data_IF_552362498219
#
_entry.id   IF_552362498219
#
_cell.length_a   1.000
_cell.length_b   1.000
_cell.length_c   1.000
_cell.angle_alpha   90.00
_cell.angle_beta   90.00
_cell.angle_gamma   90.00
#
_symmetry.space_group_name_H-M   'P 1'
#
loop_
_entity.id
_entity.type
_entity.pdbx_description
1 polymer ?
#
# COMPACT_ATOMS: atom_id res chain seq x y z
N UNK A 1 12.49 -1.63 18.49
CA UNK A 1 12.24 -2.73 17.58
C UNK A 1 11.07 -2.81 17.01
N UNK A 2 10.50 -2.07 16.53
CA UNK A 2 9.18 -1.09 15.87
C UNK A 2 8.37 -2.32 15.60
N UNK A 3 7.39 -3.12 15.88
CA UNK A 3 6.63 -3.77 15.72
C UNK A 3 5.24 -3.37 15.05
N UNK A 4 4.73 -3.64 13.97
CA UNK A 4 4.04 -3.24 12.78
C UNK A 4 2.83 -3.91 12.81
N UNK A 5 1.49 -3.64 13.55
CA UNK A 5 0.34 -3.62 13.65
C UNK A 5 -0.73 -2.85 12.68
N UNK A 6 -1.83 -3.33 12.02
CA UNK A 6 -2.60 -2.71 11.17
C UNK A 6 -4.47 -2.36 11.63
N UNK A 7 -4.01 -0.94 10.98
CA UNK A 7 -6.24 0.22 11.02
C UNK A 7 -5.34 1.15 10.60
N UNK A 8 -5.74 2.08 10.12
CA UNK A 8 -5.19 3.54 9.81
C UNK A 8 -4.73 4.40 11.48
N UNK A 9 -5.96 4.15 12.13
CA UNK A 9 -5.78 4.05 13.96
C UNK A 9 -4.72 3.36 14.34
N UNK A 10 -4.21 2.01 13.97
CA UNK A 10 -3.40 1.33 14.91
C UNK A 10 -2.86 0.13 13.71
N UNK A 11 -1.94 0.89 12.94
CA UNK A 11 -0.46 0.92 12.20
C UNK A 11 -0.07 0.33 10.67
N UNK A 12 0.98 0.59 10.49
CA UNK A 12 1.34 -0.33 9.39
C UNK A 12 1.62 0.28 7.97
N UNK A 13 0.56 -0.05 7.12
CA UNK A 13 1.38 0.65 6.10
C UNK A 13 1.30 2.25 5.73
N UNK A 14 0.95 2.97 7.03
CA UNK A 14 0.91 4.38 6.83
C UNK A 14 2.90 4.32 7.47
N UNK A 15 3.33 3.43 8.15
CA UNK A 15 4.80 3.51 8.96
C UNK A 15 5.41 3.39 7.62
N UNK A 16 5.56 2.81 6.37
CA UNK A 16 6.17 2.95 5.47
C UNK A 16 5.76 3.21 4.34
N UNK A 17 4.18 3.61 3.66
CA UNK A 17 3.98 4.47 2.99
C UNK A 17 3.17 5.69 3.44
N UNK A 18 3.95 6.15 4.14
CA UNK A 18 3.40 7.42 5.00
C UNK A 18 1.81 8.17 5.62
N UNK A 19 1.92 8.81 5.57
CA UNK A 19 -0.09 9.94 6.10
C UNK A 19 -0.46 9.95 4.85
N UNK A 20 -1.93 9.27 4.92
CA UNK A 20 -2.54 9.00 3.52
C UNK A 20 -2.01 8.62 2.43
N UNK A 21 -0.93 8.24 2.65
CA UNK A 21 -0.41 6.95 1.33
C UNK A 21 0.71 7.88 0.51
N UNK A 22 1.11 8.61 1.09
CA UNK A 22 2.19 9.97 -0.09
C UNK A 22 2.82 9.55 -0.13
N UNK A 23 3.75 7.98 0.27
CA UNK A 23 4.89 7.88 0.59
C UNK A 23 5.73 8.05 1.35
N UNK A 24 7.31 7.48 1.63
CA UNK A 24 8.32 8.40 2.41
C UNK A 24 9.33 7.81 1.85
N UNK A 25 10.41 8.68 1.09
CA UNK A 25 11.74 9.00 1.03
C UNK A 25 12.64 7.66 1.87
N UNK A 26 12.91 7.37 0.71
CA UNK A 26 14.07 6.26 0.91
C UNK A 26 13.61 4.96 1.95
N UNK A 27 11.88 4.89 1.72
CA UNK A 27 11.19 3.85 2.30
C UNK A 27 10.14 3.23 1.95
N UNK A 28 9.36 4.05 1.42
CA UNK A 28 8.70 3.18 0.65
C UNK A 28 7.69 4.26 -0.42
N UNK A 29 7.43 3.04 -1.81
CA UNK A 29 6.48 4.48 -2.52
C UNK A 29 5.17 4.89 -2.12
N UNK A 30 5.00 6.12 -2.65
CA UNK A 30 3.73 6.42 -2.86
C UNK A 30 2.56 5.66 -3.58
N UNK A 31 2.03 5.70 -2.60
CA UNK A 31 -0.01 4.33 -3.40
C UNK A 31 -1.01 5.68 -4.14
N UNK A 32 -0.62 6.75 -3.76
CA UNK A 32 -1.70 7.67 -4.73
C UNK A 32 -0.26 8.13 -5.88
N UNK A 33 -0.10 7.88 -6.50
CA UNK A 33 0.27 7.63 -7.74
C UNK A 33 0.08 6.75 -8.89
N UNK A 34 -0.06 7.70 -10.12
CA UNK A 34 -0.59 6.78 -11.56
C UNK A 34 -0.15 5.56 -11.40
N UNK A 35 1.25 4.99 -11.26
CA UNK A 35 1.52 3.68 -11.48
C UNK A 35 0.80 3.08 -10.69
N UNK A 36 -0.30 2.97 -9.56
CA UNK A 36 -1.31 2.45 -8.58
C UNK A 36 -2.56 2.27 -9.51
N UNK A 37 -2.44 3.29 -10.02
CA UNK A 37 -4.03 3.51 -11.10
C UNK A 37 -4.63 2.15 -11.15
N UNK A 38 -5.84 1.98 -11.03
CA UNK A 38 -6.48 0.64 -11.48
C UNK A 38 -6.40 -0.12 -12.82
N UNK A 39 -6.90 0.57 -13.24
CA UNK A 39 -6.27 -0.28 -15.12
C UNK A 39 -4.34 -0.80 -14.97
N UNK A 40 -3.65 -0.56 -14.07
CA UNK A 40 -2.25 -0.73 -13.61
C UNK A 40 -2.22 -1.81 -12.99
N UNK A 41 -2.36 -1.32 -12.04
CA UNK A 41 -2.52 -2.39 -10.59
C UNK A 41 -4.08 -2.33 -10.04
N UNK A 42 -4.42 -3.10 -10.89
CA UNK A 42 -6.06 -3.46 -9.84
C UNK A 42 -6.11 -3.76 -8.43
N UNK A 43 -6.89 -4.03 -8.43
CA UNK A 43 -7.05 -3.93 -6.23
C UNK A 43 -6.66 -5.78 -6.21
N UNK A 44 -6.58 -6.51 -6.89
CA UNK A 44 -6.04 -8.09 -6.96
C UNK A 44 -4.34 -7.69 -6.51
N UNK A 45 -4.05 -6.50 -7.00
CA UNK A 45 -2.59 -6.50 -6.81
C UNK A 45 -2.49 -6.30 -5.71
N UNK A 46 -3.09 -5.43 -5.03
CA UNK A 46 -3.01 -5.13 -3.83
C UNK A 46 -2.87 -6.26 -2.68
N UNK A 47 -3.88 -7.09 -2.89
CA UNK A 47 -4.49 -8.27 -2.32
C UNK A 47 -2.94 -9.20 -2.28
N UNK A 48 -2.30 -9.27 -3.40
CA UNK A 48 -1.37 -10.36 -3.51
C UNK A 48 0.06 -9.51 -3.15
N UNK A 49 0.33 -8.42 -3.24
CA UNK A 49 1.42 -7.08 -2.13
C UNK A 49 1.08 -7.87 -0.78
N UNK A 50 0.24 -7.69 -0.46
CA UNK A 50 0.00 -7.82 1.01
C UNK A 50 0.33 -9.49 1.40
N UNK A 51 -0.53 -10.59 0.60
CA UNK A 51 -0.51 -11.65 1.41
C UNK A 51 1.45 -12.36 0.67
N UNK A 52 1.69 -11.66 -0.74
CA UNK A 52 3.29 -12.44 -0.95
C UNK A 52 4.50 -11.66 -0.67
N UNK A 53 4.24 -10.58 -0.42
CA UNK A 53 5.07 -9.61 -0.46
C UNK A 53 5.18 -8.85 -1.80
N UNK A 54 6.48 -7.90 -2.14
CA UNK A 54 6.60 -7.32 -3.38
C UNK A 54 8.30 -7.06 -3.75
N UNK A 55 8.84 -7.57 -4.86
CA UNK A 55 10.33 -7.58 -5.24
C UNK A 55 9.88 -6.14 -5.66
N UNK A 56 10.90 -5.20 -5.69
CA UNK A 56 11.08 -3.74 -5.87
C UNK A 56 11.54 -3.81 -7.39
N UNK A 57 11.04 -3.52 -8.23
CA UNK A 57 10.60 -3.07 -9.78
C UNK A 57 11.12 -1.51 -10.36
N UNK A 58 9.45 -0.74 -9.88
CA UNK A 58 9.47 0.64 -10.24
C UNK A 58 10.37 1.78 -9.46
N UNK A 59 10.69 1.19 -7.88
CA UNK A 59 11.32 1.80 -7.32
C UNK A 59 12.58 1.18 -6.46
N UNK A 60 13.46 1.90 -6.10
CA UNK A 60 14.89 1.38 -5.27
C UNK A 60 14.56 1.52 -3.95
N UNK A 61 13.66 0.92 -3.65
CA UNK A 61 12.87 1.28 -1.97
C UNK A 61 13.40 -0.50 -1.43
N UNK A 62 13.69 -1.12 -2.44
CA UNK A 62 13.44 -2.45 -1.71
C UNK A 62 12.21 -3.43 -1.54
N UNK A 63 12.35 -4.47 -1.02
CA UNK A 63 11.36 -5.46 -0.80
C UNK A 63 10.51 -5.12 -0.24
N UNK A 64 8.93 -5.24 -0.20
CA UNK A 64 7.74 -5.25 0.82
C UNK A 64 7.57 -6.71 1.10
N UNK A 65 8.12 -7.15 2.42
CA UNK A 65 7.58 -8.59 3.21
C UNK A 65 5.91 -8.43 2.85
N UNK A 66 5.76 -9.71 2.75
CA UNK A 66 4.02 -10.06 2.94
C UNK A 66 3.81 -9.45 4.57
N UNK A 67 2.62 -9.75 4.31
CA UNK A 67 2.30 -8.87 5.57
C UNK A 67 0.85 -9.93 6.13
N UNK A 68 1.86 -10.14 7.47
CA UNK A 68 0.92 -11.94 7.70
C UNK A 68 -0.44 -11.02 9.03
N UNK A 69 -1.43 -11.70 9.23
CA UNK A 69 -2.74 -11.86 10.53
C UNK A 69 -3.52 -10.23 9.58
N UNK A 70 -3.34 -10.15 8.19
CA UNK A 70 -4.76 -9.16 7.22
C UNK A 70 -5.37 -10.49 7.02
N UNK A 71 -6.86 -10.25 6.64
CA UNK A 71 -7.61 -11.31 5.93
C UNK A 71 -8.04 -10.22 4.41
N UNK A 72 -8.08 -11.54 3.86
CA UNK A 72 -8.63 -10.35 2.50
C UNK A 72 -9.44 -9.45 2.42
N UNK A 73 -10.26 -9.35 3.69
CA UNK A 73 -11.63 -8.01 3.63
C UNK A 73 -10.62 -6.98 4.24
N UNK A 74 -9.84 -6.91 5.26
CA UNK A 74 -8.72 -5.97 5.34
C UNK A 74 -8.23 -5.67 4.54
N UNK A 75 -7.38 -5.94 3.84
CA UNK A 75 -6.94 -5.83 2.40
C UNK A 75 -7.80 -4.98 1.25
N UNK A 76 -9.11 -5.55 1.65
CA UNK A 76 -10.11 -4.94 0.12
C UNK A 76 -10.54 -3.41 1.03
N UNK A 77 -10.71 -3.03 2.34
CA UNK A 77 -11.12 -2.00 2.89
C UNK A 77 -9.93 -1.06 3.29
N UNK A 78 -8.23 -1.47 2.72
CA UNK A 78 -7.09 -0.50 2.60
C UNK A 78 -7.20 -0.37 1.30
N UNK A 79 -7.50 -0.97 0.32
CA UNK A 79 -7.52 -0.74 -0.96
C UNK A 79 -8.76 -0.01 -1.42
N UNK A 80 -10.04 0.00 -0.92
CA UNK A 80 -11.41 0.77 -1.27
C UNK A 80 -10.20 2.48 -0.78
N UNK A 81 -9.89 2.57 0.73
CA UNK A 81 -9.09 3.64 1.06
C UNK A 81 -8.11 4.22 0.56
N UNK A 82 -7.27 3.79 -0.18
CA UNK A 82 -6.12 3.76 -0.94
C UNK A 82 -6.67 4.51 -2.72
N UNK A 83 -7.82 3.80 -2.98
CA UNK A 83 -8.58 4.38 -4.15
C UNK A 83 -9.41 5.75 -3.94
N UNK A 84 -9.96 6.04 -2.88
CA UNK A 84 -10.33 7.15 -2.57
C UNK A 84 -9.39 8.34 -2.55
N UNK A 85 -8.42 8.13 -1.86
CA UNK A 85 -7.01 9.26 -1.83
C UNK A 85 -6.28 9.32 -3.48
N UNK A 86 -6.57 8.28 -4.28
CA UNK A 86 -6.26 8.09 -5.79
C UNK A 86 -7.64 9.06 -6.78
N UNK A 87 -8.44 8.80 -6.34
CA UNK A 87 -9.89 9.91 -6.57
C UNK A 87 -9.58 11.34 -6.59
N UNK A 88 -9.52 11.72 -5.15
CA UNK A 88 -8.93 12.70 -4.50
C UNK A 88 -7.55 13.71 -5.12
N UNK A 89 -7.28 13.15 -5.80
CA UNK A 89 -5.79 13.52 -6.73
C UNK A 89 -6.01 13.21 -7.89
N UNK A 90 -7.07 13.04 -8.64
CA UNK A 90 -7.20 12.99 -10.21
C UNK A 90 -7.14 11.34 -10.87
N UNK A 91 -6.45 10.69 -9.81
CA UNK A 91 -6.30 9.36 -10.37
C UNK A 91 -7.38 8.17 -10.48
N UNK A 92 -7.65 7.50 -11.26
CA UNK A 92 -8.79 6.60 -11.83
C UNK A 92 -8.24 5.02 -12.41
#
# INVERSE_FOLDING_TARGET
MSRCFCDWSDANCATCHGQNAVGQKGVAPPLVHKIYEPSHHGDQSFQMAVAMGVRSHHWKFGNMPAIEGLSREDVFQITQYVRELQRANGIF
#
